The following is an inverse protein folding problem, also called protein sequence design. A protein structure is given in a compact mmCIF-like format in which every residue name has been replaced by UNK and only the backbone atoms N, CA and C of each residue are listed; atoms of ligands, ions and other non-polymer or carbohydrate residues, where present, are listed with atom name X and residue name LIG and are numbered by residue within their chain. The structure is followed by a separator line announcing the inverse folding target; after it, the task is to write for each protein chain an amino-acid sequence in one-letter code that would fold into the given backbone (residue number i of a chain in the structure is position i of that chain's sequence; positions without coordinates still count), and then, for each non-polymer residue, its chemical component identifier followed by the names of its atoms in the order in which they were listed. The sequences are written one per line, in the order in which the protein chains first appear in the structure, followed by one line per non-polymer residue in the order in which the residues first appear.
data_IF_332410460435
#
_entry.id   IF_332410460435
#
_cell.length_a   1.000
_cell.length_b   1.000
_cell.length_c   1.000
_cell.angle_alpha   90.00
_cell.angle_beta   90.00
_cell.angle_gamma   90.00
#
_symmetry.space_group_name_H-M   'P 1'
#
loop_
_entity.id
_entity.type
_entity.pdbx_description
1 polymer ?
#
# COMPACT_ATOMS: atom_id res chain seq x y z
N UNK A 1 0.88 -25.55 15.70
CA UNK A 1 1.03 -23.93 15.36
C UNK A 1 -0.78 -23.62 15.09
N UNK A 2 -1.28 -22.95 15.43
CA UNK A 2 -2.64 -22.30 15.59
C UNK A 2 -1.57 -21.36 14.85
N UNK A 3 -2.37 -20.58 13.47
CA UNK A 3 -2.30 -19.67 12.66
C UNK A 3 -3.54 -18.97 13.44
N UNK A 4 -2.97 -17.86 14.40
CA UNK A 4 -3.95 -16.71 14.87
C UNK A 4 -4.43 -16.44 13.51
N UNK A 5 -5.85 -16.37 13.53
CA UNK A 5 -6.65 -15.52 12.13
C UNK A 5 -6.53 -14.43 12.72
N UNK A 6 -5.65 -13.68 11.73
CA UNK A 6 -6.01 -12.56 11.83
C UNK A 6 -6.95 -11.68 11.61
N UNK A 7 -6.85 -10.98 12.16
CA UNK A 7 -8.58 -10.03 12.09
C UNK A 7 -8.40 -9.33 11.11
N UNK A 8 -8.07 -9.62 9.58
CA UNK A 8 -7.80 -9.28 8.80
C UNK A 8 -9.23 -8.86 7.76
N UNK A 9 -10.30 -7.87 7.44
CA UNK A 9 -11.18 -8.17 6.77
C UNK A 9 -10.91 -7.58 5.67
N UNK A 10 -11.57 -7.92 4.45
CA UNK A 10 -12.02 -6.96 3.63
C UNK A 10 -13.43 -6.46 3.63
N UNK A 11 -13.64 -5.11 3.60
CA UNK A 11 -14.61 -4.45 3.62
C UNK A 11 -15.26 -4.63 2.31
N UNK A 12 -16.33 -5.07 1.99
CA UNK A 12 -16.70 -4.37 0.77
C UNK A 12 -17.72 -2.93 1.03
N UNK A 13 -16.71 -2.33 0.64
CA UNK A 13 -17.24 -0.93 0.95
C UNK A 13 -17.72 -0.30 -0.29
N UNK A 14 -18.97 -0.08 -0.93
CA UNK A 14 -19.19 0.13 -2.51
C UNK A 14 -18.62 1.90 -2.77
N UNK A 15 -19.05 2.88 -1.64
CA UNK A 15 -18.59 3.87 -1.96
C UNK A 15 -17.94 4.65 -0.63
N UNK A 16 -16.82 4.61 -0.82
CA UNK A 16 -15.81 5.47 -0.04
C UNK A 16 -15.45 6.76 -0.21
N UNK A 17 -16.22 8.12 0.48
CA UNK A 17 -15.44 9.48 0.46
C UNK A 17 -14.47 9.76 1.47
N UNK A 18 -13.16 9.68 1.07
CA UNK A 18 -12.38 10.37 1.94
C UNK A 18 -12.39 11.89 1.72
N UNK A 19 -12.07 12.45 3.09
CA UNK A 19 -11.80 14.17 3.33
C UNK A 19 -10.85 14.69 3.94
N UNK A 20 -10.06 15.12 3.31
CA UNK A 20 -8.74 15.25 3.74
C UNK A 20 -8.75 17.22 4.50
N UNK A 21 -8.54 17.15 6.30
CA UNK A 21 -9.02 17.88 6.74
C UNK A 21 -7.37 18.52 7.14
N UNK A 22 -6.94 19.70 7.27
CA UNK A 22 -5.86 20.46 6.99
C UNK A 22 -5.43 21.12 8.71
N UNK A 23 -6.50 20.73 9.85
CA UNK A 23 -5.56 20.64 11.09
C UNK A 23 -6.98 19.62 11.44
N UNK A 24 -6.46 18.70 11.95
CA UNK A 24 -6.55 17.53 12.77
C UNK A 24 -6.44 18.46 14.65
N UNK A 25 -7.69 18.09 14.96
CA UNK A 25 -7.37 18.40 16.57
C UNK A 25 -6.88 17.56 17.23
N UNK A 26 -6.39 16.29 16.93
CA UNK A 26 -6.06 14.97 17.43
C UNK A 26 -4.48 14.80 17.08
N UNK A 27 -4.04 14.99 18.43
CA UNK A 27 -2.51 14.42 18.56
C UNK A 27 -2.45 12.73 18.85
N UNK A 28 -2.13 12.16 17.74
CA UNK A 28 -2.04 10.74 17.92
C UNK A 28 -0.93 10.38 18.57
N UNK A 29 -1.11 10.56 19.64
CA UNK A 29 -0.42 9.80 21.00
C UNK A 29 0.48 10.95 21.50
N UNK A 30 1.35 10.31 22.48
CA UNK A 30 2.61 11.53 23.15
C UNK A 30 3.50 11.35 22.09
N UNK A 31 3.84 12.53 21.61
CA UNK A 31 5.12 13.11 20.84
C UNK A 31 6.24 12.79 20.96
N UNK A 32 6.59 12.88 22.59
CA UNK A 32 7.95 12.42 22.66
C UNK A 32 8.20 11.14 22.77
N UNK A 33 7.07 10.11 23.72
CA UNK A 33 7.12 8.82 23.33
C UNK A 33 7.64 8.02 21.68
N UNK A 34 6.54 8.72 21.11
CA UNK A 34 6.59 8.34 19.79
C UNK A 34 7.72 8.53 19.00
N UNK A 35 8.60 9.96 19.28
CA UNK A 35 10.30 10.01 18.85
C UNK A 35 10.90 9.32 19.08
N UNK A 36 10.88 8.61 20.59
CA UNK A 36 12.04 8.18 21.30
C UNK A 36 11.73 6.11 21.34
N UNK A 37 10.73 6.48 20.43
CA UNK A 37 10.24 4.49 20.28
C UNK A 37 10.98 4.88 18.40
N UNK A 38 10.31 5.71 17.90
CA UNK A 38 10.83 5.85 16.45
C UNK A 38 12.73 5.99 15.93
N UNK A 39 12.86 6.55 17.09
CA UNK A 39 14.47 7.00 17.21
C UNK A 39 15.04 5.45 17.07
N UNK A 40 14.25 4.78 17.92
CA UNK A 40 14.96 2.72 17.89
C UNK A 40 14.96 2.35 17.19
N UNK A 41 13.37 2.17 16.30
CA UNK A 41 13.06 1.66 14.98
C UNK A 41 14.07 2.30 14.08
N UNK A 42 14.59 3.14 14.01
CA UNK A 42 15.49 3.56 12.92
C UNK A 42 17.17 3.18 12.90
N UNK A 43 17.14 3.10 14.71
CA UNK A 43 18.63 2.30 14.59
C UNK A 43 18.69 0.76 14.23
N UNK A 44 17.58 0.22 14.17
CA UNK A 44 17.34 -1.27 13.56
C UNK A 44 17.07 -1.55 12.38
N UNK A 45 16.65 -0.41 11.43
CA UNK A 45 15.79 -0.10 10.45
C UNK A 45 16.89 0.83 9.22
N UNK A 46 18.38 0.70 9.37
CA UNK A 46 18.38 1.63 8.80
C UNK A 46 18.20 2.39 7.26
N UNK A 47 17.87 3.82 7.42
CA UNK A 47 17.62 3.87 5.61
C UNK A 47 16.22 4.33 5.94
N UNK A 48 15.11 4.13 6.75
CA UNK A 48 13.96 4.60 7.30
C UNK A 48 13.89 5.66 7.12
N UNK A 49 12.91 7.08 7.03
CA UNK A 49 12.73 7.90 7.81
C UNK A 49 11.40 8.58 8.28
N UNK A 50 11.30 9.23 8.87
CA UNK A 50 10.10 9.76 9.53
C UNK A 50 9.21 10.56 8.34
N UNK A 51 8.65 10.26 7.13
CA UNK A 51 7.62 10.91 6.19
C UNK A 51 6.33 10.95 6.65
N UNK A 52 5.57 12.22 6.08
CA UNK A 52 4.32 12.66 5.86
C UNK A 52 3.54 11.04 5.32
N UNK A 53 2.38 10.97 6.61
CA UNK A 53 1.40 9.73 5.98
C UNK A 53 -0.08 9.94 5.73
N UNK A 54 -0.81 9.65 5.31
CA UNK A 54 -2.40 10.44 5.33
C UNK A 54 -3.03 9.33 5.76
N UNK A 55 -3.55 9.16 7.03
CA UNK A 55 -4.24 8.33 7.70
C UNK A 55 -5.92 8.65 8.47
N UNK A 56 -5.93 7.73 9.54
CA UNK A 56 -7.06 7.99 10.02
C UNK A 56 -6.90 7.69 11.07
N UNK A 57 -7.51 7.69 12.50
CA UNK A 57 -7.63 7.60 13.48
C UNK A 57 -8.09 5.59 13.53
N UNK A 58 -7.76 4.76 14.56
CA UNK A 58 -8.15 3.95 14.65
C UNK A 58 -9.68 2.89 15.07
N UNK A 59 -10.24 4.03 15.88
CA UNK A 59 -11.66 4.23 15.79
C UNK A 59 -12.21 4.48 14.90
N UNK A 60 -11.53 5.17 14.04
CA UNK A 60 -12.49 5.82 12.50
C UNK A 60 -12.62 4.53 11.84
N UNK A 61 -12.00 3.38 11.95
CA UNK A 61 -11.65 2.30 11.06
C UNK A 61 -13.26 1.50 10.73
N UNK A 62 -13.98 0.99 9.93
CA UNK A 62 -14.98 1.27 10.02
C UNK A 62 -14.82 -0.91 10.02
N UNK A 63 -15.35 -1.43 11.18
CA UNK A 63 -15.95 -2.79 11.87
C UNK A 63 -16.80 -3.58 11.25
N UNK A 64 -17.23 -2.72 10.15
CA UNK A 64 -18.44 -4.06 9.60
C UNK A 64 -18.90 -3.36 7.92
N UNK A 65 -19.40 -4.35 6.93
CA UNK A 65 -19.86 -4.04 5.76
C UNK A 65 -20.54 -2.40 5.85
N UNK A 66 -19.87 -1.68 5.46
CA UNK A 66 -21.12 -0.43 4.91
C UNK A 66 -21.01 0.23 3.50
N UNK A 67 -22.39 0.21 2.72
CA UNK A 67 -22.74 0.77 1.54
C UNK A 67 -22.01 2.27 1.04
N UNK A 68 -22.24 2.73 2.14
CA UNK A 68 -21.63 4.06 2.13
C UNK A 68 -20.79 4.64 3.46
N UNK A 69 -19.59 5.40 3.55
CA UNK A 69 -19.10 5.57 4.40
C UNK A 69 -18.43 7.16 3.45
N UNK A 70 -17.93 8.41 4.56
CA UNK A 70 -17.53 8.99 4.80
C UNK A 70 -16.41 9.47 5.66
N UNK A 71 -15.05 9.25 5.63
CA UNK A 71 -13.66 8.99 6.26
C UNK A 71 -13.53 10.42 6.54
N UNK A 72 -13.17 11.05 7.55
CA UNK A 72 -12.43 12.17 7.75
C UNK A 72 -10.94 11.56 8.06
N UNK A 73 -9.65 12.03 7.14
CA UNK A 73 -8.45 11.69 6.75
C UNK A 73 -7.72 12.60 7.74
N UNK A 74 -6.29 12.46 7.84
CA UNK A 74 -5.24 13.49 8.45
C UNK A 74 -3.97 13.44 8.06
N UNK A 75 -2.86 14.40 7.71
CA UNK A 75 -1.89 14.29 7.51
C UNK A 75 -1.33 13.51 9.13
N UNK A 76 -0.30 12.99 9.24
CA UNK A 76 0.21 11.97 10.29
C UNK A 76 1.60 11.74 9.58
N UNK A 77 2.42 10.77 10.63
CA UNK A 77 3.87 10.28 9.90
C UNK A 77 3.95 9.07 10.32
N UNK A 78 5.15 8.67 9.31
CA UNK A 78 5.19 7.27 9.59
C UNK A 78 5.54 7.26 10.97
N UNK A 79 6.19 7.38 11.60
CA UNK A 79 6.61 7.84 13.02
C UNK A 79 5.68 6.97 14.10
N UNK A 80 4.30 7.61 13.64
CA UNK A 80 2.80 7.59 14.83
C UNK A 80 2.38 5.87 13.61
N UNK A 81 2.50 5.56 12.94
CA UNK A 81 2.26 4.44 12.19
C UNK A 81 3.16 3.39 12.68
N UNK A 82 4.39 3.65 13.46
CA UNK A 82 5.15 2.42 13.92
C UNK A 82 4.75 2.29 15.08
N UNK A 83 4.36 3.62 15.84
CA UNK A 83 3.89 3.60 17.23
C UNK A 83 2.81 2.98 17.72
N UNK A 84 1.66 3.25 16.74
CA UNK A 84 0.28 2.45 16.55
C UNK A 84 0.82 0.83 16.47
N UNK A 85 1.64 0.73 15.96
CA UNK A 85 1.60 -0.93 15.68
C UNK A 85 1.89 -1.80 16.23
N UNK A 86 3.39 -1.14 17.35
CA UNK A 86 3.76 -1.47 18.51
C UNK A 86 3.24 -1.05 19.91
N UNK A 87 2.00 -0.23 19.52
CA UNK A 87 1.14 -0.15 20.87
C UNK A 87 1.40 0.46 21.74
N UNK A 88 2.63 1.34 21.24
CA UNK A 88 3.50 2.61 22.31
C UNK A 88 2.95 4.21 22.71
N UNK A 89 3.07 5.19 23.12
CA UNK A 89 2.52 6.30 23.29
C UNK A 89 1.17 6.50 22.99
N UNK A 90 0.52 5.78 23.01
CA UNK A 90 -0.72 5.53 23.04
C UNK A 90 -1.21 6.07 21.37
N UNK A 91 -0.32 5.90 20.31
CA UNK A 91 -0.85 6.32 19.12
C UNK A 91 -1.97 5.09 18.33
N UNK A 92 -2.90 6.11 17.90
CA UNK A 92 -3.67 5.30 17.43
C UNK A 92 -4.16 5.38 15.53
N UNK A 93 -2.69 5.97 15.32
CA UNK A 93 -2.68 6.66 13.43
C UNK A 93 -3.02 4.86 12.51
N UNK A 94 -3.69 5.21 11.68
CA UNK A 94 -3.33 3.71 10.64
C UNK A 94 -3.49 4.91 9.26
N UNK A 95 -2.34 4.30 8.72
CA UNK A 95 -2.00 4.80 7.34
C UNK A 95 -2.87 4.43 6.37
N UNK A 96 -3.43 5.18 5.55
CA UNK A 96 -4.47 5.00 4.15
C UNK A 96 -3.02 4.47 2.77
N UNK A 97 -3.74 4.13 2.42
CA UNK A 97 -2.86 3.55 0.78
C UNK A 97 -3.98 2.76 -0.14
N UNK A 98 -3.14 2.69 -1.21
CA UNK A 98 -3.80 1.94 -2.28
C UNK A 98 -2.87 0.44 -2.70
N UNK A 99 -3.67 -0.83 -3.02
CA UNK A 99 -2.88 -1.54 -3.56
C UNK A 99 -3.54 -2.55 -4.61
N UNK A 100 -3.30 -2.88 -5.89
CA UNK A 100 -3.11 -3.68 -7.31
C UNK A 100 -3.04 -4.97 -7.19
N UNK A 101 -4.25 -5.78 -7.36
CA UNK A 101 -3.71 -7.23 -8.29
C UNK A 101 -3.90 -6.85 -9.74
N UNK A 102 -2.48 -6.52 -10.03
CA UNK A 102 -2.24 -5.70 -11.68
C UNK A 102 -2.18 -7.34 -12.75
N UNK A 103 -2.56 -7.13 -13.40
CA UNK A 103 -2.38 -8.32 -14.26
C UNK A 103 -2.70 -7.51 -16.19
N UNK A 104 -1.73 -8.16 -16.98
CA UNK A 104 -1.93 -7.97 -18.23
C UNK A 104 -1.90 -8.87 -19.79
N UNK A 105 -1.99 -8.88 -20.71
CA UNK A 105 -2.24 -10.01 -21.75
C UNK A 105 -0.99 -9.72 -22.61
N UNK A 106 -0.89 -10.91 -23.03
CA UNK A 106 0.26 -11.00 -23.89
C UNK A 106 0.50 -12.73 -24.65
N UNK A 107 0.34 -12.81 -25.96
CA UNK A 107 0.04 -13.70 -26.80
C UNK A 107 -1.23 -14.72 -26.45
N UNK A 108 -2.05 -14.33 -25.84
CA UNK A 108 -3.53 -14.25 -25.37
C UNK A 108 -3.40 -14.93 -24.02
N UNK A 109 -2.52 -14.99 -23.26
CA UNK A 109 -2.44 -15.34 -22.17
C UNK A 109 -2.32 -13.83 -20.89
N UNK A 110 -3.16 -14.36 -19.63
CA UNK A 110 -2.59 -13.45 -18.51
C UNK A 110 -2.03 -13.99 -17.70
N UNK A 111 -1.09 -12.44 -17.68
CA UNK A 111 -0.14 -12.58 -16.78
C UNK A 111 -0.25 -11.91 -15.20
N UNK A 112 -0.13 -11.78 -13.99
CA UNK A 112 0.22 -11.43 -13.08
C UNK A 112 1.13 -10.74 -12.45
N UNK A 113 0.90 -9.63 -12.01
CA UNK A 113 2.71 -8.85 -11.44
C UNK A 113 2.81 -8.80 -10.37
N UNK A 114 3.99 -9.08 -9.61
CA UNK A 114 4.47 -8.88 -8.06
C UNK A 114 6.03 -8.46 -8.34
N UNK A 115 5.62 -7.90 -7.10
CA UNK A 115 7.30 -7.65 -6.57
C UNK A 115 7.82 -8.54 -5.74
N UNK A 116 9.11 -8.24 -5.68
CA UNK A 116 10.27 -9.05 -4.67
C UNK A 116 10.83 -7.47 -3.43
N UNK A 117 10.08 -7.40 -2.73
CA UNK A 117 10.82 -6.66 -2.04
C UNK A 117 12.34 -6.40 -1.10
N UNK A 118 12.63 -5.39 -1.20
CA UNK A 118 14.49 -5.38 -0.77
C UNK A 118 13.98 -5.82 0.67
N UNK A 119 15.61 -6.18 1.17
CA UNK A 119 15.61 -6.31 2.42
C UNK A 119 15.76 -5.45 2.99
N UNK A 120 16.26 -4.41 2.86
CA UNK A 120 16.40 -3.03 3.51
C UNK A 120 14.99 -2.32 3.98
N UNK A 121 14.25 -3.07 3.30
CA UNK A 121 12.56 -2.01 4.12
C UNK A 121 12.35 -2.98 5.13
N UNK A 122 10.97 -2.54 5.71
CA UNK A 122 10.81 -2.71 6.47
C UNK A 122 10.37 -4.36 6.97
N UNK A 123 9.45 -4.49 5.32
CA UNK A 123 9.28 -5.34 5.35
C UNK A 123 9.92 -6.50 3.64
N UNK A 124 11.03 -6.60 4.24
CA UNK A 124 12.34 -6.99 3.08
C UNK A 124 12.02 -8.65 2.99
N UNK A 125 11.96 -9.12 1.83
CA UNK A 125 12.07 -10.42 1.50
C UNK A 125 10.44 -10.83 0.65
N UNK A 126 9.73 -9.90 1.33
CA UNK A 126 8.18 -10.47 0.86
C UNK A 126 7.71 -10.57 -0.46
N UNK A 127 6.44 -11.24 -1.03
CA UNK A 127 6.29 -11.33 -2.18
C UNK A 127 5.30 -10.09 -1.87
N UNK A 128 4.96 -8.62 -3.01
CA UNK A 128 3.83 -7.90 -3.15
C UNK A 128 2.87 -7.84 -4.21
N UNK A 129 1.63 -7.81 -3.99
CA UNK A 129 0.73 -7.18 -5.13
C UNK A 129 1.45 -5.90 -5.45
N UNK A 130 1.97 -5.61 -6.70
CA UNK A 130 2.19 -4.35 -7.39
C UNK A 130 0.76 -3.89 -8.22
N UNK A 131 0.65 -2.23 -8.13
CA UNK A 131 1.27 -1.61 -7.52
C UNK A 131 0.97 -1.50 -5.37
N UNK A 132 1.59 -0.84 -5.11
CA UNK A 132 1.59 -0.79 -3.73
C UNK A 132 2.09 0.65 -3.22
N UNK A 133 1.21 1.37 -2.08
CA UNK A 133 1.48 2.62 -1.75
C UNK A 133 0.91 3.67 -1.08
N UNK A 134 1.37 4.47 -0.34
CA UNK A 134 0.41 5.37 0.84
C UNK A 134 -0.24 6.51 -0.26
N UNK A 135 -1.54 7.20 0.33
CA UNK A 135 -1.47 8.39 0.18
C UNK A 135 -0.83 9.40 0.11
N UNK A 136 -0.69 10.21 -0.65
CA UNK A 136 0.15 11.96 -0.98
C UNK A 136 -0.84 12.72 -1.01
N UNK A 137 -1.07 14.11 -0.28
CA UNK A 137 -1.47 14.95 -0.20
C UNK A 137 -2.45 15.08 -1.64
N UNK A 138 -1.56 15.25 -2.72
CA UNK A 138 -1.75 15.49 -4.16
C UNK A 138 -2.90 14.57 -4.43
N UNK A 139 -2.44 13.44 -4.36
CA UNK A 139 -3.58 12.52 -4.35
C UNK A 139 -5.11 12.57 -3.98
N UNK A 140 -5.56 13.63 -3.49
CA UNK A 140 -6.76 14.54 -2.61
C UNK A 140 -7.17 15.55 -4.09
N UNK A 141 -6.75 16.03 -4.94
CA UNK A 141 -6.97 17.04 -6.05
C UNK A 141 -7.96 16.64 -6.95
N UNK A 142 -7.78 15.46 -7.00
CA UNK A 142 -8.61 14.83 -8.50
C UNK A 142 -10.17 14.36 -8.20
N UNK A 143 -10.54 14.33 -6.83
CA UNK A 143 -11.18 13.82 -6.52
C UNK A 143 -11.79 12.07 -5.74
N UNK A 144 -10.86 11.33 -6.01
CA UNK A 144 -10.86 9.89 -6.02
C UNK A 144 -9.82 9.44 -5.35
N UNK A 145 -9.22 9.81 -4.63
CA UNK A 145 -7.49 9.48 -3.66
C UNK A 145 -7.32 8.21 -4.27
N UNK A 146 -7.82 7.11 -4.01
CA UNK A 146 -7.64 5.93 -3.98
C UNK A 146 -7.43 5.26 -5.18
N UNK A 147 -8.10 5.63 -6.33
CA UNK A 147 -7.01 5.52 -7.90
C UNK A 147 -6.02 6.40 -8.30
N UNK A 148 -6.17 7.51 -7.99
CA UNK A 148 -5.30 8.62 -7.96
C UNK A 148 -3.79 7.86 -7.33
N UNK A 149 -3.77 7.27 -6.19
CA UNK A 149 -2.56 6.70 -5.51
C UNK A 149 -2.29 5.60 -6.35
N UNK A 150 -3.19 4.86 -6.75
CA UNK A 150 -2.98 3.71 -7.44
C UNK A 150 -2.10 3.87 -8.93
N UNK A 151 -2.82 4.97 -9.69
CA UNK A 151 -2.29 5.59 -10.94
C UNK A 151 -0.86 5.99 -10.57
N UNK A 152 -0.69 6.46 -9.56
CA UNK A 152 0.90 7.26 -9.39
C UNK A 152 1.73 6.41 -9.07
N UNK A 153 1.12 5.29 -8.29
CA UNK A 153 2.35 3.91 -7.58
C UNK A 153 2.59 3.10 -9.28
N UNK A 154 1.16 2.99 -9.93
CA UNK A 154 1.71 2.38 -11.31
C UNK A 154 2.47 3.00 -12.27
N UNK A 155 3.20 4.33 -12.20
CA UNK A 155 3.77 5.13 -12.66
C UNK A 155 5.25 5.08 -12.14
N UNK A 156 4.90 4.59 -10.89
CA UNK A 156 6.61 4.65 -9.69
C UNK A 156 7.00 3.40 -10.24
N UNK A 157 6.17 2.54 -10.17
CA UNK A 157 6.96 1.00 -9.74
C UNK A 157 6.54 0.36 -10.93
N UNK A 158 5.83 0.15 -12.09
CA UNK A 158 5.88 -0.32 -13.07
C UNK A 158 5.94 0.39 -14.58
N UNK A 159 6.75 1.79 -14.58
CA UNK A 159 6.51 2.60 -15.31
C UNK A 159 5.43 2.44 -16.22
N UNK A 160 4.39 2.42 -16.12
CA UNK A 160 2.89 2.34 -16.71
C UNK A 160 2.24 4.13 -16.76
N UNK A 161 2.11 4.59 -17.83
CA UNK A 161 1.33 5.94 -18.18
C UNK A 161 -0.01 5.27 -18.64
N UNK A 162 -0.73 6.55 -17.98
CA UNK A 162 -1.98 6.24 -18.12
C UNK A 162 -3.13 6.07 -19.38
N UNK A 163 -2.78 6.04 -20.32
CA UNK A 163 -3.38 5.12 -21.66
C UNK A 163 -3.36 3.51 -21.62
N UNK A 164 -4.72 3.33 -21.13
CA UNK A 164 -5.44 1.96 -20.74
C UNK A 164 -5.27 1.22 -20.10
N UNK A 165 -5.15 2.16 -18.83
CA UNK A 165 -5.45 1.48 -17.74
C UNK A 165 -6.73 0.67 -17.10
N UNK A 166 -7.22 0.19 -17.22
CA UNK A 166 -8.69 -0.47 -16.68
C UNK A 166 -8.32 -0.87 -15.58
N UNK A 167 -9.19 -0.39 -14.04
CA UNK A 167 -9.25 -1.13 -12.78
C UNK A 167 -10.90 -0.96 -12.63
N UNK A 168 -10.81 -1.78 -11.42
CA UNK A 168 -11.86 -1.94 -10.47
C UNK A 168 -11.66 -2.08 -9.13
N UNK A 169 -12.12 -1.23 -8.65
CA UNK A 169 -12.46 -0.88 -6.75
C UNK A 169 -13.17 -2.27 -6.21
N UNK A 170 -12.49 -3.30 -5.38
CA UNK A 170 -12.68 -4.77 -4.50
C UNK A 170 -13.17 -3.96 -3.34
N UNK A 171 -13.12 -2.83 -3.02
CA UNK A 171 -13.03 -2.54 -1.36
C UNK A 171 -12.15 -2.08 -0.32
N UNK A 172 -12.15 -1.85 0.76
CA UNK A 172 -11.39 -1.55 1.47
C UNK A 172 -10.72 -2.73 2.48
N UNK A 173 -9.41 -2.73 2.51
CA UNK A 173 -8.57 -4.17 3.62
C UNK A 173 -7.96 -3.31 4.95
N UNK A 174 -8.16 -3.78 6.00
CA UNK A 174 -7.73 -3.47 7.01
C UNK A 174 -6.32 -4.59 7.65
N UNK A 175 -5.21 -4.01 7.94
CA UNK A 175 -4.19 -4.81 8.65
C UNK A 175 -3.84 -4.27 9.61
N UNK A 176 -4.47 -4.55 10.89
CA UNK A 176 -3.95 -3.78 11.89
C UNK A 176 -2.84 -4.20 12.66
N UNK A 177 -2.59 -5.22 12.40
CA UNK A 177 -0.73 -5.41 12.76
C UNK A 177 0.68 -4.22 11.90
N UNK A 178 -0.22 -4.14 11.17
CA UNK A 178 0.52 -2.83 10.08
C UNK A 178 -0.12 -1.33 10.43
N UNK A 179 -0.92 -1.21 11.36
CA UNK A 179 -2.07 0.02 11.01
C UNK A 179 -2.33 0.19 10.16
N UNK A 180 -2.33 -0.45 8.93
CA UNK A 180 -2.66 0.22 8.10
C UNK A 180 -3.95 -0.03 7.32
N UNK A 181 -4.72 0.48 6.56
CA UNK A 181 -6.01 0.54 5.52
C UNK A 181 -5.33 0.46 4.28
N UNK A 182 -5.73 -0.48 2.98
CA UNK A 182 -5.72 -0.01 1.77
C UNK A 182 -6.89 -0.34 1.01
N UNK A 183 -6.92 0.39 -0.40
CA UNK A 183 -8.09 0.47 -1.33
C UNK A 183 -7.31 -0.90 -2.04
N UNK A 184 -8.12 -1.59 -2.30
CA UNK A 184 -8.18 -2.58 -3.26
C UNK A 184 -8.77 -2.62 -4.69
N UNK A 185 -7.38 -3.09 -5.85
CA UNK A 185 -8.05 -2.83 -6.80
C UNK A 185 -7.72 -4.40 -7.69
N UNK A 186 -8.39 -4.57 -8.77
CA UNK A 186 -8.18 -5.59 -9.60
C UNK A 186 -7.66 -4.10 -11.42
N UNK A 187 -6.60 -4.80 -11.61
CA UNK A 187 -6.25 -3.47 -12.57
C UNK A 187 -5.80 -4.23 -13.64
N UNK A 188 -6.02 -4.16 -15.08
CA UNK A 188 -5.67 -4.05 -16.35
C UNK A 188 -4.95 -3.41 -17.05
N UNK A 189 -3.65 -3.59 -17.46
CA UNK A 189 -2.44 -2.84 -17.92
C UNK A 189 -2.38 -2.98 -18.97
N UNK A 190 -1.77 -2.06 -19.77
CA UNK A 190 -0.54 -2.76 -21.43
C UNK A 190 0.37 -3.46 -21.35
N UNK A 191 0.41 -4.44 -22.29
CA UNK A 191 1.16 -5.30 -22.23
C UNK A 191 2.81 -4.94 -21.73
N UNK A 192 3.27 -5.54 -20.53
CA UNK A 192 4.70 -5.10 -19.98
C UNK A 192 5.50 -6.11 -20.84
N UNK A 193 6.59 -5.26 -21.60
CA UNK A 193 7.65 -6.26 -22.30
C UNK A 193 8.64 -7.00 -21.03
N UNK A 194 7.63 -8.35 -21.50
CA UNK A 194 8.62 -9.31 -20.60
C UNK A 194 10.25 -9.92 -21.22
N UNK A 195 10.89 -9.87 -20.62
CA UNK A 195 12.12 -10.71 -20.72
C UNK A 195 12.33 -12.02 -20.17
N UNK A 196 12.86 -12.76 -21.52
CA UNK A 196 13.33 -14.16 -21.55
C UNK A 196 14.43 -14.40 -20.10
N UNK A 197 14.34 -14.76 -18.70
CA UNK A 197 14.73 -14.95 -17.87
C UNK A 197 15.12 -16.26 -17.52
N UNK A 198 16.54 -16.95 -18.46
CA UNK A 198 16.40 -18.35 -18.53
C UNK A 198 16.92 -18.77 -17.18
N UNK A 199 16.53 -18.51 -16.27
CA UNK A 199 16.25 -18.67 -15.16
C UNK A 199 14.80 -18.68 -14.12
N UNK A 200 14.33 -18.68 -14.80
CA UNK A 200 12.84 -18.33 -13.88
C UNK A 200 11.63 -18.61 -14.78
N UNK A 201 11.83 -18.98 -16.57
CA UNK A 201 10.98 -19.72 -17.49
C UNK A 201 10.44 -21.46 -17.16
N UNK A 202 11.35 -21.72 -16.49
CA UNK A 202 10.40 -23.58 -16.11
C UNK A 202 9.32 -23.61 -15.46
N UNK A 203 8.69 -22.51 -14.70
CA UNK A 203 7.19 -22.69 -14.12
C UNK A 203 6.40 -21.50 -14.62
N UNK A 204 6.49 -20.72 -15.62
CA UNK A 204 5.83 -19.51 -16.06
C UNK A 204 5.92 -18.20 -14.86
N UNK A 205 6.96 -18.23 -14.35
CA UNK A 205 7.05 -17.15 -13.86
C UNK A 205 8.39 -16.03 -14.67
N UNK A 206 8.14 -15.13 -15.56
CA UNK A 206 9.10 -14.68 -15.84
C UNK A 206 9.49 -13.01 -15.72
N UNK A 207 10.29 -12.56 -15.57
CA UNK A 207 11.30 -11.13 -14.93
C UNK A 207 10.81 -10.25 -15.52
N UNK A 208 10.18 -9.17 -15.14
CA UNK A 208 10.04 -7.62 -15.80
C UNK A 208 11.21 -7.35 -15.19
N UNK A 209 12.09 -7.02 -15.67
CA UNK A 209 13.64 -5.90 -15.62
C UNK A 209 13.07 -4.35 -15.70
N UNK A 210 12.76 -4.29 -14.35
CA UNK A 210 13.34 -2.98 -13.79
C UNK A 210 14.68 -2.51 -12.83
N UNK A 211 15.48 -2.32 -13.49
CA UNK A 211 16.71 -1.59 -13.28
C UNK A 211 17.01 -0.57 -12.39
N UNK A 212 15.76 0.01 -12.11
CA UNK A 212 15.75 1.48 -11.19
C UNK A 212 14.11 1.54 -10.06
N UNK A 213 13.63 0.26 -9.24
CA UNK A 213 13.34 -0.09 -8.60
C UNK A 213 13.77 0.43 -7.47
N UNK A 214 13.45 1.23 -6.43
CA UNK A 214 14.07 1.70 -4.79
C UNK A 214 13.72 0.58 -4.63
N UNK A 215 12.34 0.09 -4.43
CA UNK A 215 11.92 -0.83 -3.49
C UNK A 215 11.91 -2.08 -3.30
N UNK A 216 12.29 -2.81 -4.74
CA UNK A 216 11.74 -4.33 -5.67
C UNK A 216 13.20 -4.81 -5.72
N UNK A 217 13.65 -5.65 -5.69
CA UNK A 217 14.87 -6.54 -6.15
C UNK A 217 14.32 -6.96 -7.41
N UNK A 218 13.83 -7.51 -8.07
CA UNK A 218 12.71 -7.83 -9.18
C UNK A 218 11.34 -7.77 -9.30
N UNK A 219 10.85 -7.67 -10.08
CA UNK A 219 9.07 -7.31 -10.85
C UNK A 219 9.17 -8.76 -11.11
N UNK A 220 8.33 -9.80 -11.30
CA UNK A 220 7.92 -11.04 -11.78
C UNK A 220 6.08 -10.70 -12.14
N UNK A 221 5.94 -11.97 -13.61
CA UNK A 221 5.06 -11.68 -13.74
C UNK A 221 4.86 -13.19 -14.17
N UNK A 222 3.65 -13.60 -13.92
CA UNK A 222 2.84 -14.98 -13.18
C UNK A 222 2.02 -15.38 -14.16
N UNK A 223 2.05 -16.45 -15.23
CA UNK A 223 0.59 -17.02 -15.65
C UNK A 223 -0.18 -17.24 -14.88
#
# INVERSE_FOLDING_TARGET
MALNTLDHYVLPVRDIKLVLLENPKNEFGDAEVIEQNFERFVAEHPGVYDGPLIGISKNDVPTKPIDRITLNVFVGSYSQMVASQMNVGGSDFVSLGSCGLTSFQEDGERYFVFGNRKESKSIGGSIDFLPAGSFDRKDFDNGNPALECLVRELREELLVYSGGITSASMGYFFAPDFSQMAAMFISEIPALKLRDTTDFSHNGVYMIDKSNSEEHRGIYAVK
#
